data_IF_986885600447
#
_entry.id   IF_986885600447
#
_cell.length_a   1.000
_cell.length_b   1.000
_cell.length_c   1.000
_cell.angle_alpha   90.00
_cell.angle_beta   90.00
_cell.angle_gamma   90.00
#
_symmetry.space_group_name_H-M   'P 1'
#
loop_
_entity.id
_entity.type
_entity.pdbx_description
1 polymer ?
#
# COMPACT_ATOMS: atom_id res chain seq x y z
N UNK A 1 14.31 3.98 5.81
CA UNK A 1 13.30 4.37 6.51
C UNK A 1 11.95 5.04 6.26
N UNK A 2 11.02 4.31 5.83
CA UNK A 2 9.47 5.30 5.79
C UNK A 2 9.12 5.95 6.67
N UNK A 3 8.62 7.55 6.10
CA UNK A 3 7.61 7.99 7.79
C UNK A 3 6.49 8.44 6.58
N UNK A 4 5.65 7.51 7.04
CA UNK A 4 4.06 7.99 6.19
C UNK A 4 3.26 9.02 7.30
N UNK A 5 3.33 9.86 8.22
CA UNK A 5 2.97 11.02 8.82
C UNK A 5 3.88 11.18 10.03
N UNK A 6 3.29 12.48 10.57
CA UNK A 6 3.86 13.38 11.94
C UNK A 6 2.11 13.14 12.64
N UNK A 7 2.43 12.54 13.91
CA UNK A 7 1.22 12.92 14.71
C UNK A 7 0.75 14.37 15.00
N UNK A 8 -0.43 14.18 15.15
CA UNK A 8 -0.99 16.31 15.57
C UNK A 8 -0.85 16.18 17.00
N UNK A 9 -1.20 17.13 17.22
CA UNK A 9 -0.83 17.37 19.01
C UNK A 9 -2.28 16.89 19.90
N UNK A 10 -3.46 16.42 19.09
CA UNK A 10 -4.63 15.41 19.78
C UNK A 10 -4.78 14.80 21.09
N UNK A 11 -5.47 14.50 21.46
CA UNK A 11 -6.21 12.84 22.38
C UNK A 11 -6.55 12.45 21.06
N UNK A 12 -6.54 11.07 21.02
CA UNK A 12 -6.82 10.10 19.89
C UNK A 12 -6.30 10.17 18.76
N UNK A 13 -5.03 9.55 18.61
CA UNK A 13 -3.92 9.52 17.48
C UNK A 13 -3.21 10.55 17.26
N UNK A 14 -2.90 11.21 18.70
CA UNK A 14 -1.51 12.22 18.24
C UNK A 14 -0.38 12.05 19.28
N UNK A 15 -0.02 13.15 19.17
CA UNK A 15 1.41 13.08 20.54
C UNK A 15 1.13 12.76 22.10
N UNK A 16 -0.25 13.37 22.39
CA UNK A 16 -0.56 13.42 23.43
C UNK A 16 -0.90 11.51 24.31
N UNK A 17 -0.55 10.76 23.31
CA UNK A 17 -0.52 9.05 23.50
C UNK A 17 0.96 8.68 23.78
N UNK A 18 1.69 9.52 23.56
CA UNK A 18 3.18 8.86 23.79
C UNK A 18 3.32 8.50 25.08
N UNK A 19 2.61 8.80 26.12
CA UNK A 19 2.87 7.89 27.73
C UNK A 19 2.35 6.87 27.99
N UNK A 20 1.49 6.38 27.13
CA UNK A 20 0.32 5.41 26.74
C UNK A 20 0.92 4.58 25.79
N UNK A 21 1.77 5.04 24.46
CA UNK A 21 2.59 4.36 23.67
C UNK A 21 3.90 3.70 24.78
N UNK A 22 5.00 4.55 25.30
CA UNK A 22 5.70 3.99 25.98
C UNK A 22 6.00 2.88 26.80
N UNK A 23 4.61 2.92 27.92
CA UNK A 23 4.02 1.77 28.48
C UNK A 23 3.58 0.41 28.12
N UNK A 24 2.72 0.14 26.78
CA UNK A 24 2.44 -0.48 26.17
C UNK A 24 3.73 -1.07 25.26
N UNK A 25 4.09 -0.68 24.71
CA UNK A 25 5.91 -0.85 24.24
C UNK A 25 7.01 -0.88 24.67
N UNK A 26 6.88 -0.36 25.70
CA UNK A 26 8.16 -0.35 26.98
C UNK A 26 8.63 0.12 26.20
N UNK A 27 8.90 1.07 25.61
CA UNK A 27 9.77 2.04 24.98
C UNK A 27 10.69 3.25 26.51
N UNK A 28 11.63 3.71 25.96
CA UNK A 28 12.32 4.57 26.43
C UNK A 28 11.69 5.85 27.05
N UNK A 29 11.45 6.28 28.56
CA UNK A 29 10.70 6.91 29.07
C UNK A 29 11.36 8.52 28.74
N UNK A 30 10.85 9.82 28.85
CA UNK A 30 10.89 10.85 28.55
C UNK A 30 11.17 11.06 27.09
N UNK A 31 10.08 10.58 26.55
CA UNK A 31 10.30 10.40 24.57
C UNK A 31 8.99 11.24 24.44
N UNK A 32 8.89 11.58 23.68
CA UNK A 32 7.27 12.08 22.63
C UNK A 32 7.39 11.49 20.81
N UNK A 33 6.79 9.97 21.22
CA UNK A 33 6.56 9.44 20.15
C UNK A 33 5.49 10.49 18.75
N UNK A 34 6.48 10.73 17.55
CA UNK A 34 6.08 11.45 17.00
C UNK A 34 5.24 11.05 15.52
N UNK A 35 5.89 9.26 15.57
CA UNK A 35 5.51 8.48 13.99
C UNK A 35 5.49 7.15 14.44
N UNK A 36 5.46 6.35 13.99
CA UNK A 36 5.43 4.95 14.03
C UNK A 36 4.12 3.68 14.07
N UNK A 37 4.29 2.74 14.05
CA UNK A 37 3.45 1.32 14.28
C UNK A 37 4.15 0.31 15.46
N UNK A 38 3.76 -0.72 16.09
CA UNK A 38 4.63 -1.38 16.67
C UNK A 38 5.82 -1.98 16.68
N UNK A 39 6.25 -2.36 15.46
CA UNK A 39 7.54 -2.53 15.04
C UNK A 39 8.63 -1.65 15.40
N UNK A 40 7.79 -0.43 15.43
CA UNK A 40 9.06 0.79 15.11
C UNK A 40 8.64 1.58 15.42
N UNK A 41 9.42 3.01 15.60
CA UNK A 41 9.03 4.50 16.41
C UNK A 41 9.73 5.46 16.26
N UNK A 42 9.42 6.73 15.61
CA UNK A 42 10.05 7.79 15.99
C UNK A 42 9.68 8.91 16.74
N UNK A 43 10.58 9.03 17.46
CA UNK A 43 10.31 9.93 18.63
C UNK A 43 11.61 11.42 18.85
N UNK A 44 10.98 12.50 19.50
CA UNK A 44 11.85 13.48 19.87
C UNK A 44 12.23 12.86 21.22
N UNK A 45 13.43 12.85 21.54
CA UNK A 45 14.43 12.22 23.14
C UNK A 45 14.70 13.40 23.79
N UNK A 46 13.74 13.30 24.81
CA UNK A 46 13.79 14.00 25.71
C UNK A 46 14.69 13.61 27.03
N UNK A 47 15.62 12.82 27.07
CA UNK A 47 16.54 11.86 28.04
C UNK A 47 17.59 12.88 28.77
N UNK A 48 17.92 13.48 27.86
CA UNK A 48 19.38 14.12 28.23
C UNK A 48 19.41 15.82 28.09
N UNK A 49 18.38 16.38 27.62
CA UNK A 49 18.01 17.75 27.36
C UNK A 49 16.24 18.40 27.19
N UNK A 50 16.08 19.59 27.38
CA UNK A 50 14.50 20.09 28.10
C UNK A 50 14.34 20.50 26.57
N UNK A 51 14.93 20.80 25.85
CA UNK A 51 14.84 22.29 24.98
C UNK A 51 15.86 21.45 23.36
N UNK A 52 14.74 21.50 22.41
CA UNK A 52 15.67 20.91 21.34
C UNK A 52 16.45 19.66 21.07
N UNK A 53 15.09 18.48 20.96
CA UNK A 53 15.67 17.30 21.28
C UNK A 53 16.20 16.96 20.20
N UNK A 54 17.38 15.87 19.98
CA UNK A 54 17.32 14.92 18.90
C UNK A 54 16.07 14.17 18.83
N UNK A 55 16.06 13.90 17.03
CA UNK A 55 15.07 13.08 16.56
C UNK A 55 15.65 11.62 16.47
N UNK A 56 15.16 10.54 17.28
CA UNK A 56 15.08 9.02 17.16
C UNK A 56 14.85 8.19 16.99
N UNK A 57 15.23 6.99 15.97
CA UNK A 57 14.63 5.92 15.48
C UNK A 57 14.85 4.73 16.61
N UNK A 58 13.80 4.02 17.29
CA UNK A 58 13.00 3.22 17.74
C UNK A 58 12.97 1.62 16.72
N UNK A 59 13.78 0.76 16.77
CA UNK A 59 13.26 -0.34 16.34
C UNK A 59 13.02 -1.27 17.65
N UNK A 60 11.79 -1.77 18.00
CA UNK A 60 11.07 -2.47 18.39
C UNK A 60 11.51 -4.10 18.92
N UNK A 61 11.61 -4.38 18.18
CA UNK A 61 11.92 -5.87 17.69
C UNK A 61 13.70 -6.58 18.18
N UNK A 62 14.53 -5.19 17.77
CA UNK A 62 15.54 -5.21 17.58
C UNK A 62 16.56 -4.50 19.31
N UNK A 63 15.60 -3.71 19.58
CA UNK A 63 15.40 -2.78 21.01
C UNK A 63 16.47 -1.87 20.59
N UNK A 64 16.83 -1.31 19.14
CA UNK A 64 18.12 -0.39 19.08
C UNK A 64 17.31 0.70 18.73
N UNK A 65 18.39 1.87 19.21
CA UNK A 65 17.92 2.95 19.04
C UNK A 65 19.21 4.16 18.39
N UNK A 66 18.52 4.68 17.17
CA UNK A 66 19.36 5.15 16.23
C UNK A 66 18.89 6.91 16.44
N UNK A 67 19.89 7.64 16.42
CA UNK A 67 19.58 8.94 16.23
C UNK A 67 19.38 9.30 15.03
N UNK A 68 18.51 10.00 14.40
CA UNK A 68 18.43 10.62 13.15
C UNK A 68 18.40 11.59 12.70
N UNK A 69 18.57 12.68 13.51
CA UNK A 69 18.82 14.03 13.36
C UNK A 69 18.87 14.63 14.92
N UNK A 70 19.93 15.94 14.88
CA UNK A 70 20.66 15.81 16.07
C UNK A 70 19.10 17.38 16.82
N UNK A 71 18.24 17.45 15.94
CA UNK A 71 17.12 19.08 15.94
C UNK A 71 15.84 18.39 14.92
N UNK A 72 14.84 18.86 15.18
CA UNK A 72 13.46 18.56 14.33
C UNK A 72 14.08 19.48 13.29
N UNK A 73 14.37 20.89 12.85
CA UNK A 73 14.54 20.95 11.74
C UNK A 73 15.54 20.49 10.87
N UNK A 74 16.71 20.02 11.44
CA UNK A 74 17.76 19.18 10.68
C UNK A 74 16.93 17.50 10.13
N UNK A 75 16.44 17.26 11.13
CA UNK A 75 15.19 16.01 10.59
C UNK A 75 14.12 16.41 9.17
N UNK A 76 13.61 17.26 9.18
CA UNK A 76 12.67 17.64 8.39
C UNK A 76 13.75 18.36 6.72
N UNK A 77 14.84 18.79 7.30
CA UNK A 77 15.72 19.05 6.14
C UNK A 77 16.55 17.62 5.55
N UNK A 78 16.59 16.54 5.76
CA UNK A 78 16.70 15.90 5.44
C UNK A 78 15.54 14.85 5.01
N UNK A 79 14.23 14.96 5.42
CA UNK A 79 13.08 14.27 4.77
C UNK A 79 13.25 14.55 3.15
N UNK A 80 13.46 13.47 2.23
CA UNK A 80 12.52 13.84 0.69
C UNK A 80 11.70 13.20 0.50
N UNK A 81 10.67 13.18 -0.26
CA UNK A 81 9.90 12.35 -0.60
C UNK A 81 10.86 11.55 -1.64
N UNK A 82 10.58 10.03 -1.14
CA UNK A 82 11.04 8.72 -2.22
C UNK A 82 10.05 9.16 -2.94
N UNK A 83 10.94 9.71 -3.79
CA UNK A 83 10.67 8.89 -5.67
C UNK A 83 10.43 7.71 -5.58
N UNK A 84 9.31 7.12 -5.23
CA UNK A 84 8.69 6.18 -6.13
C UNK A 84 9.25 5.57 -7.27
N UNK A 85 10.14 5.72 -7.57
CA UNK A 85 10.22 4.50 -8.55
C UNK A 85 9.28 3.78 -8.83
N UNK A 86 7.98 3.91 -8.79
CA UNK A 86 7.34 2.84 -9.07
C UNK A 86 7.64 1.77 -9.63
N UNK A 87 8.12 0.99 -9.02
CA UNK A 87 8.40 -0.76 -9.62
C UNK A 87 8.10 -0.98 -10.75
N UNK A 88 6.85 -0.13 -11.65
CA UNK A 88 6.14 -0.02 -12.89
C UNK A 88 7.43 0.43 -14.18
N UNK A 89 8.87 0.36 -14.03
CA UNK A 89 9.76 1.07 -14.78
C UNK A 89 11.11 -0.09 -14.35
N UNK A 90 10.82 -1.25 -14.78
CA UNK A 90 12.24 -2.28 -14.34
C UNK A 90 12.83 -1.66 -15.70
N UNK A 91 13.97 -1.89 -15.59
CA UNK A 91 15.15 -1.02 -16.60
C UNK A 91 15.59 -2.29 -17.78
N UNK A 92 15.38 -3.44 -17.37
CA UNK A 92 15.66 -4.52 -18.34
C UNK A 92 14.04 -4.42 -19.36
N UNK A 93 12.64 -3.88 -18.75
CA UNK A 93 11.18 -4.27 -19.07
C UNK A 93 10.38 -2.46 -19.57
N UNK A 94 11.62 -1.58 -20.00
CA UNK A 94 10.83 -0.45 -20.64
C UNK A 94 9.36 -0.39 -21.04
N UNK A 95 9.01 0.46 -20.71
CA UNK A 95 7.00 0.80 -20.73
C UNK A 95 6.84 0.29 -22.15
N UNK A 96 6.50 -0.73 -22.19
CA UNK A 96 5.82 -1.90 -23.39
C UNK A 96 4.62 -0.98 -24.00
N UNK A 97 5.11 -0.93 -24.96
CA UNK A 97 3.60 -0.37 -25.57
C UNK A 97 2.65 -1.57 -26.14
N UNK A 98 1.60 -2.10 -25.54
CA UNK A 98 1.19 -3.35 -25.36
C UNK A 98 0.22 -3.14 -26.81
N UNK A 99 -0.01 -3.47 -27.66
CA UNK A 99 -1.42 -4.26 -28.45
C UNK A 99 -1.95 -4.58 -27.85
N UNK A 100 -3.40 -4.44 -28.63
CA UNK A 100 -4.59 -5.40 -27.86
C UNK A 100 -4.55 -6.79 -27.89
N UNK A 101 -3.59 -7.57 -29.31
CA UNK A 101 -3.19 -8.88 -29.42
C UNK A 101 -2.62 -8.95 -28.35
N UNK A 102 -1.61 -8.66 -28.22
CA UNK A 102 -0.43 -9.15 -26.90
C UNK A 102 -1.40 -8.95 -25.54
N UNK A 103 -2.14 -7.98 -25.17
CA UNK A 103 -2.49 -7.92 -24.32
C UNK A 103 -3.60 -9.23 -23.97
N UNK A 104 -4.32 -9.13 -25.05
CA UNK A 104 -4.97 -10.29 -24.93
C UNK A 104 -4.66 -11.94 -25.01
N UNK A 105 -3.78 -12.02 -25.37
CA UNK A 105 -2.01 -12.96 -25.27
C UNK A 105 -2.18 -13.21 -23.87
N UNK A 106 -1.33 -12.39 -22.85
CA UNK A 106 -0.80 -12.64 -22.14
C UNK A 106 -1.75 -12.50 -20.96
N UNK A 107 -3.02 -11.99 -20.93
CA UNK A 107 -4.60 -11.71 -20.12
C UNK A 107 -4.79 -13.69 -20.36
N UNK A 108 -4.76 -14.32 -21.87
CA UNK A 108 -4.63 -15.67 -21.76
C UNK A 108 -3.74 -16.40 -21.35
N UNK A 109 -2.66 -16.13 -20.86
CA UNK A 109 -1.78 -17.51 -20.67
C UNK A 109 -1.56 -17.76 -19.04
N UNK A 110 -0.81 -18.64 -19.09
CA UNK A 110 -0.86 -18.89 -16.94
C UNK A 110 0.54 -18.01 -16.61
N UNK A 111 1.14 -17.35 -17.31
CA UNK A 111 2.13 -16.67 -16.82
C UNK A 111 1.71 -15.15 -15.97
N UNK A 112 2.53 -15.72 -14.82
CA UNK A 112 1.41 -14.60 -13.83
C UNK A 112 2.17 -13.21 -14.04
N UNK A 113 3.50 -13.08 -14.54
CA UNK A 113 4.32 -12.27 -14.90
C UNK A 113 4.08 -11.48 -16.28
N UNK A 114 3.45 -12.25 -17.30
CA UNK A 114 3.02 -11.32 -18.45
C UNK A 114 1.52 -10.93 -18.11
N UNK A 115 0.55 -11.88 -17.13
CA UNK A 115 -0.62 -11.28 -16.75
C UNK A 115 -0.78 -9.93 -15.86
N UNK A 116 0.75 -9.74 -15.29
CA UNK A 116 0.36 -8.77 -13.82
C UNK A 116 0.57 -7.57 -15.02
N UNK A 117 1.54 -7.82 -15.97
CA UNK A 117 2.46 -6.49 -16.77
C UNK A 117 1.42 -6.16 -17.88
N UNK A 118 0.50 -6.78 -18.47
CA UNK A 118 -0.74 -6.41 -19.03
C UNK A 118 -1.42 -5.47 -18.03
N UNK A 119 -2.37 -5.98 -17.43
CA UNK A 119 -2.72 -5.37 -16.26
C UNK A 119 -2.49 -4.21 -15.67
N UNK A 120 -1.46 -3.56 -15.23
CA UNK A 120 -0.49 -2.61 -14.74
C UNK A 120 -0.60 -1.94 -16.53
N UNK A 121 -0.13 -2.03 -17.54
CA UNK A 121 -0.54 -1.25 -18.50
C UNK A 121 -1.75 -0.53 -18.86
N UNK A 122 -3.20 -1.58 -18.44
CA UNK A 122 -4.35 -1.15 -18.61
C UNK A 122 -4.66 -0.44 -17.42
N UNK A 123 -3.89 -0.42 -16.13
CA UNK A 123 -4.12 0.13 -15.43
C UNK A 123 -3.41 1.40 -15.29
N UNK A 124 -2.64 1.96 -15.68
CA UNK A 124 -2.14 3.40 -16.33
C UNK A 124 -2.41 3.79 -17.73
N UNK A 125 -3.19 3.11 -17.84
CA UNK A 125 -3.80 3.86 -19.64
C UNK A 125 -5.84 3.13 -19.53
N UNK A 126 -6.42 3.08 -18.83
CA UNK A 126 -7.85 2.86 -18.53
C UNK A 126 -9.12 3.65 -19.42
N UNK A 127 -8.41 4.82 -20.25
CA UNK A 127 -9.24 5.34 -21.11
C UNK A 127 -8.97 4.73 -22.95
N UNK A 128 -9.92 4.33 -22.61
CA UNK A 128 -10.57 3.47 -24.12
C UNK A 128 -10.12 2.12 -24.17
N UNK A 129 -10.29 1.39 -22.97
CA UNK A 129 -10.28 0.22 -22.76
C UNK A 129 -11.14 -0.56 -21.10
N UNK A 130 -11.72 0.67 -20.84
CA UNK A 130 -12.59 -0.17 -20.10
C UNK A 130 -13.69 -1.50 -19.86
N UNK A 131 -14.20 -1.16 -21.36
CA UNK A 131 -15.08 -2.65 -21.55
C UNK A 131 -14.19 -3.86 -21.97
N UNK A 132 -13.03 -3.62 -22.05
CA UNK A 132 -12.10 -4.50 -22.22
C UNK A 132 -11.44 -5.11 -21.35
N UNK A 133 -11.30 -4.16 -19.93
CA UNK A 133 -10.53 -4.73 -18.84
C UNK A 133 -12.12 -5.16 -18.08
N UNK A 134 -13.15 -4.95 -17.98
CA UNK A 134 -14.02 -5.33 -17.31
C UNK A 134 -14.58 -6.98 -17.99
N UNK A 135 -14.41 -6.79 -19.57
CA UNK A 135 -14.64 -8.85 -19.92
C UNK A 135 -13.55 -9.56 -19.33
N UNK A 136 -12.17 -8.98 -19.31
CA UNK A 136 -10.93 -9.44 -18.79
C UNK A 136 -10.68 -9.94 -17.37
N UNK A 137 -11.35 -9.69 -16.74
CA UNK A 137 -11.20 -9.42 -15.31
C UNK A 137 -12.13 -10.16 -14.78
N UNK A 138 -13.61 -10.44 -15.36
CA UNK A 138 -14.51 -11.30 -15.33
C UNK A 138 -14.08 -13.06 -15.55
N UNK A 139 -13.21 -12.74 -16.51
CA UNK A 139 -12.58 -14.11 -17.16
C UNK A 139 -11.60 -14.57 -16.02
N UNK A 140 -10.72 -13.81 -16.05
CA UNK A 140 -9.70 -14.10 -15.02
C UNK A 140 -10.21 -14.70 -13.37
N UNK A 141 -11.16 -13.91 -13.41
CA UNK A 141 -11.98 -14.32 -11.87
C UNK A 141 -12.47 -15.83 -11.90
N UNK A 142 -12.43 -16.29 -12.85
CA UNK A 142 -13.13 -17.41 -13.69
C UNK A 142 -11.91 -18.85 -13.63
N UNK A 143 -10.37 -18.87 -13.77
CA UNK A 143 -9.41 -19.02 -14.49
C UNK A 143 -9.10 -20.38 -13.26
N UNK A 144 -8.64 -21.23 -13.78
CA UNK A 144 -8.48 -22.63 -13.07
C UNK A 144 -7.29 -22.41 -12.06
N UNK A 145 -6.29 -21.71 -12.68
CA UNK A 145 -5.46 -21.93 -11.50
C UNK A 145 -5.64 -20.95 -10.49
N UNK A 146 -5.19 -20.83 -8.86
CA UNK A 146 -5.82 -20.07 -8.01
C UNK A 146 -4.60 -18.48 -8.09
N UNK A 147 -3.79 -18.75 -8.43
CA UNK A 147 -2.35 -17.76 -8.34
C UNK A 147 -3.13 -16.59 -9.62
N UNK A 148 -3.92 -16.69 -10.61
CA UNK A 148 -4.69 -16.03 -11.35
C UNK A 148 -5.72 -15.29 -10.74
N UNK A 149 -6.60 -16.19 -10.43
CA UNK A 149 -8.05 -15.74 -9.59
C UNK A 149 -7.61 -14.35 -8.66
N UNK A 150 -6.21 -14.84 -7.84
CA UNK A 150 -6.24 -13.68 -6.64
C UNK A 150 -5.76 -12.73 -7.54
N UNK A 151 -4.64 -12.86 -8.60
CA UNK A 151 -4.11 -11.51 -9.28
C UNK A 151 -5.51 -10.89 -9.72
N UNK A 152 -6.57 -11.55 -10.34
CA UNK A 152 -7.34 -10.83 -10.83
C UNK A 152 -8.15 -9.96 -10.22
N UNK A 153 -8.60 -10.29 -8.83
CA UNK A 153 -9.49 -10.30 -7.82
C UNK A 153 -8.55 -8.63 -7.16
N UNK A 154 -7.41 -9.34 -6.55
CA UNK A 154 -6.51 -7.57 -6.39
C UNK A 154 -6.77 -6.68 -7.70
N UNK A 155 -6.56 -6.40 -8.88
CA UNK A 155 -6.80 -5.83 -9.76
C UNK A 155 -7.92 -5.47 -9.95
N UNK A 156 -9.04 -6.04 -10.00
CA UNK A 156 -10.41 -5.65 -9.41
C UNK A 156 -10.77 -4.48 -8.72
N UNK A 157 -10.24 -4.59 -7.47
CA UNK A 157 -10.64 -3.79 -6.58
C UNK A 157 -9.28 -2.43 -6.79
N UNK A 158 -8.62 -2.38 -7.16
CA UNK A 158 -7.93 -0.88 -8.16
C UNK A 158 -8.66 -0.26 -8.77
N UNK A 159 -9.03 -1.17 -9.77
CA UNK A 159 -9.64 -0.65 -10.82
C UNK A 159 -10.83 -0.23 -10.80
N UNK A 160 -11.81 -0.66 -9.32
CA UNK A 160 -13.07 0.04 -8.76
C UNK A 160 -12.39 1.08 -8.23
N UNK A 161 -11.75 1.62 -7.27
CA UNK A 161 -11.02 2.51 -6.59
C UNK A 161 -10.81 3.48 -7.48
N UNK A 162 -10.08 3.27 -8.51
CA UNK A 162 -10.06 4.49 -9.77
C UNK A 162 -11.45 4.58 -10.40
N UNK A 163 -12.64 4.52 -9.86
CA UNK A 163 -13.55 4.49 -11.23
C UNK A 163 -13.83 4.06 -12.13
N UNK A 164 -13.27 2.65 -13.08
CA UNK A 164 -12.74 2.24 -14.24
C UNK A 164 -13.21 1.41 -14.77
N UNK A 165 -14.14 0.98 -13.23
CA UNK A 165 -15.42 -0.27 -13.34
C UNK A 165 -16.93 -0.16 -13.55
N UNK A 166 -17.94 -0.21 -14.43
CA UNK A 166 -19.14 -0.01 -13.62
C UNK A 166 -20.00 -0.74 -12.88
N UNK A 167 -20.57 0.19 -12.52
CA UNK A 167 -21.65 -0.76 -11.31
C UNK A 167 -21.90 -2.23 -11.39
N UNK A 168 -22.65 -2.39 -13.01
CA UNK A 168 -22.74 -3.61 -13.43
C UNK A 168 -21.89 -4.91 -12.85
N UNK A 169 -21.02 -4.05 -13.80
CA UNK A 169 -19.44 -5.51 -13.59
C UNK A 169 -19.29 -5.44 -12.07
N UNK A 170 -18.60 -4.06 -11.35
CA UNK A 170 -18.73 -4.65 -9.68
C UNK A 170 -19.46 -5.70 -9.19
N UNK A 171 -20.59 -5.22 -9.62
CA UNK A 171 -21.65 -6.55 -8.64
C UNK A 171 -21.68 -7.92 -9.43
N UNK A 172 -21.37 -8.26 -10.93
CA UNK A 172 -20.80 -8.95 -11.04
C UNK A 172 -20.00 -9.68 -10.89
N UNK A 173 -18.30 -9.33 -10.33
CA UNK A 173 -17.28 -9.44 -10.04
C UNK A 173 -17.15 -9.93 -8.71
N UNK A 174 -18.04 -9.43 -7.53
CA UNK A 174 -18.16 -9.22 -6.32
C UNK A 174 -19.20 -10.87 -6.07
N UNK A 175 -20.22 -10.50 -6.80
CA UNK A 175 -20.86 -12.05 -7.16
C UNK A 175 -19.75 -13.36 -7.08
N UNK A 176 -18.78 -13.02 -8.67
CA UNK A 176 -17.96 -14.32 -8.60
C UNK A 176 -16.88 -14.78 -7.29
N UNK A 177 -17.11 -13.73 -7.11
CA UNK A 177 -16.17 -13.91 -5.53
C UNK A 177 -16.55 -14.67 -4.62
N UNK A 178 -17.85 -14.00 -4.17
CA UNK A 178 -18.43 -14.62 -3.27
C UNK A 178 -18.96 -16.14 -3.35
N UNK A 179 -18.90 -16.19 -4.56
CA UNK A 179 -19.17 -17.85 -4.76
C UNK A 179 -17.76 -18.98 -5.24
N UNK A 180 -16.63 -18.09 -4.94
CA UNK A 180 -15.83 -18.93 -5.01
C UNK A 180 -14.82 -18.69 -3.54
N UNK A 181 -15.03 -20.30 -2.91
CA UNK A 181 -14.12 -20.43 -1.59
C UNK A 181 -12.62 -20.00 -1.38
N UNK A 182 -11.82 -20.10 -2.37
CA UNK A 182 -10.58 -19.43 -2.62
C UNK A 182 -10.33 -18.12 -2.31
N UNK A 183 -11.06 -17.21 -3.10
CA UNK A 183 -11.25 -15.89 -3.01
C UNK A 183 -12.31 -14.84 -2.68
N UNK A 184 -13.41 -15.13 -1.87
CA UNK A 184 -14.47 -15.17 -1.32
C UNK A 184 -14.14 -13.67 -0.64
N UNK A 185 -12.82 -13.62 0.46
CA UNK A 185 -12.62 -12.68 1.14
C UNK A 185 -12.06 -11.12 0.57
N UNK A 186 -11.84 -11.53 -0.90
CA UNK A 186 -11.81 -10.42 -2.04
C UNK A 186 -13.07 -9.75 -2.01
N UNK A 187 -14.30 -9.99 -2.10
CA UNK A 187 -15.38 -9.38 -2.11
C UNK A 187 -15.47 -8.33 -0.86
N UNK A 188 -15.05 -8.12 0.44
CA UNK A 188 -15.36 -7.52 1.60
C UNK A 188 -14.55 -6.23 1.33
N UNK A 189 -13.56 -6.20 0.18
CA UNK A 189 -12.67 -5.36 0.34
C UNK A 189 -13.34 -4.25 -1.06
N UNK A 190 -13.99 -4.35 -1.45
CA UNK A 190 -14.92 -3.25 -1.81
C UNK A 190 -16.33 -2.76 -1.05
N UNK A 191 -15.99 -3.16 -0.09
CA UNK A 191 -17.22 -2.20 0.94
C UNK A 191 -16.54 -2.16 2.15
N UNK A 192 -15.35 -1.49 2.39
CA UNK A 192 -14.40 -1.69 3.54
C UNK A 192 -14.57 0.13 3.72
N UNK A 193 -14.85 1.08 3.11
CA UNK A 193 -14.68 2.54 3.16
C UNK A 193 -16.21 2.64 3.65
N UNK A 194 -16.85 2.11 4.86
CA UNK A 194 -17.67 2.61 4.92
C UNK A 194 -17.70 2.14 6.98
N UNK A 195 -16.91 2.30 7.38
CA UNK A 195 -16.56 2.34 9.45
C UNK A 195 -15.84 3.04 10.17
#
# INVERSE_FOLDING_TARGET
MHIDHILGIGEQEGILESEYLIQEWGLPKHIVVISGSGHSWVAFDYRNTREDPPVIFIDADQKQIIELAPNFDSFLQGLYLEEVETEDVDPEHPARNWTMEEMTTALASNDELEVCHALDYLYANPTGHAAFIEQQLVTLLQHANLEMKQIAANYAYHFHEKGVLSPPCVEKIVSIMRNDNEIEYYADMFFSENR
#
